data_IF_123062281743
#
_entry.id   IF_123062281743
#
_cell.length_a   1.000
_cell.length_b   1.000
_cell.length_c   1.000
_cell.angle_alpha   90.00
_cell.angle_beta   90.00
_cell.angle_gamma   90.00
#
_symmetry.space_group_name_H-M   'P 1'
#
loop_
_entity.id
_entity.type
_entity.pdbx_description
1 polymer ?
#
# COMPACT_ATOMS: atom_id res chain seq x y z
N UNK A 1 62.18 41.43 -10.50
CA UNK A 1 62.60 40.99 -9.06
C UNK A 1 61.22 40.36 -8.89
N UNK A 2 60.75 39.43 -9.04
CA UNK A 2 60.76 38.34 -8.02
C UNK A 2 59.82 38.74 -6.52
N UNK A 3 58.65 37.80 -6.29
CA UNK A 3 58.39 36.87 -5.70
C UNK A 3 56.78 36.47 -5.95
N UNK A 4 56.60 35.33 -6.08
CA UNK A 4 55.42 34.64 -5.61
C UNK A 4 54.18 35.13 -5.61
N UNK A 5 53.35 34.39 -7.01
CA UNK A 5 52.98 32.83 -6.62
C UNK A 5 52.80 32.24 -5.75
N UNK A 6 51.47 31.44 -5.55
CA UNK A 6 51.40 30.38 -4.11
C UNK A 6 49.95 31.51 -3.29
N UNK A 7 48.98 31.75 -3.65
CA UNK A 7 47.82 31.42 -2.45
C UNK A 7 46.73 30.41 -3.52
N UNK A 8 47.27 29.20 -2.95
CA UNK A 8 46.73 27.92 -2.98
C UNK A 8 44.92 27.98 -3.16
N UNK A 9 44.55 27.34 -3.74
CA UNK A 9 42.72 27.05 -3.51
C UNK A 9 42.50 27.08 -1.68
N UNK A 10 40.99 27.81 -1.87
CA UNK A 10 39.99 26.87 -1.13
C UNK A 10 39.13 27.97 -1.26
N UNK A 11 38.06 28.00 -1.97
CA UNK A 11 36.67 28.83 -1.91
C UNK A 11 36.05 27.89 -2.79
N UNK A 12 35.68 26.81 -2.61
CA UNK A 12 34.61 25.81 -3.07
C UNK A 12 33.83 25.33 -2.21
N UNK A 13 33.10 26.70 -1.90
CA UNK A 13 32.52 26.44 -0.49
C UNK A 13 30.79 25.91 -1.54
N UNK A 14 30.45 24.52 -1.24
CA UNK A 14 29.08 23.81 -1.19
C UNK A 14 28.44 24.49 -1.43
N UNK A 15 27.73 24.27 -2.69
CA UNK A 15 26.01 24.82 -3.06
C UNK A 15 25.63 23.05 -2.52
N UNK A 16 25.59 22.76 -1.17
CA UNK A 16 24.57 21.87 -0.64
C UNK A 16 22.85 21.88 -1.16
N UNK A 17 23.01 21.42 -1.92
CA UNK A 17 21.83 20.86 -2.62
C UNK A 17 21.34 19.85 -1.50
N UNK A 18 20.39 20.72 -0.79
CA UNK A 18 19.82 19.96 0.43
C UNK A 18 18.63 19.24 -0.17
N UNK A 19 18.78 18.45 -1.58
CA UNK A 19 17.95 17.22 -2.01
C UNK A 19 16.83 16.33 -1.07
N UNK A 20 15.60 17.57 -0.99
CA UNK A 20 14.76 16.46 0.32
C UNK A 20 14.72 14.77 -0.25
N UNK A 21 15.17 14.04 0.87
CA UNK A 21 14.83 12.77 1.25
C UNK A 21 13.80 12.50 0.45
N UNK A 22 13.45 12.33 -0.79
CA UNK A 22 12.54 11.73 -1.49
C UNK A 22 13.09 10.00 -0.83
N UNK A 23 12.12 9.66 -0.11
CA UNK A 23 11.93 8.49 0.84
C UNK A 23 11.41 7.11 -0.50
N UNK A 24 12.98 6.97 -1.48
CA UNK A 24 12.68 6.21 -2.16
C UNK A 24 11.37 4.93 -1.88
N UNK A 25 10.17 5.18 -2.57
CA UNK A 25 9.13 4.22 -2.57
C UNK A 25 9.64 2.56 -2.53
N UNK A 26 9.08 1.74 -1.93
CA UNK A 26 9.64 0.22 -1.62
C UNK A 26 9.14 0.18 -3.12
N UNK A 27 10.20 -0.80 -3.87
CA UNK A 27 9.85 -1.98 -5.32
C UNK A 27 8.44 -2.81 -4.72
N UNK A 28 7.49 -2.64 -5.53
CA UNK A 28 5.76 -3.76 -5.55
C UNK A 28 6.95 -4.93 -5.87
N UNK A 29 6.23 -5.67 -4.70
CA UNK A 29 6.31 -7.11 -4.63
C UNK A 29 5.85 -7.90 -6.26
N UNK A 30 6.69 -8.51 -6.72
CA UNK A 30 6.38 -9.46 -8.39
C UNK A 30 5.37 -10.69 -7.82
N UNK A 31 5.63 -10.86 -6.98
CA UNK A 31 4.95 -12.57 -6.01
C UNK A 31 3.60 -11.93 -5.63
N UNK A 32 2.80 -12.90 -5.60
CA UNK A 32 1.66 -12.63 -4.60
C UNK A 32 2.13 -12.84 -3.25
N UNK A 33 1.58 -12.21 -2.33
CA UNK A 33 1.79 -11.78 -0.67
C UNK A 33 0.76 -12.78 -0.14
N UNK A 34 1.35 -13.23 1.02
CA UNK A 34 0.00 -13.80 2.06
C UNK A 34 -0.54 -13.05 2.93
N UNK A 35 -1.73 -12.44 3.22
CA UNK A 35 -2.65 -11.24 3.25
C UNK A 35 -3.27 -12.27 4.56
N UNK A 36 -2.93 -12.11 6.10
CA UNK A 36 -3.39 -12.41 7.58
C UNK A 36 -4.10 -11.69 8.11
N UNK A 37 -5.43 -12.39 8.57
CA UNK A 37 -6.16 -11.53 9.12
C UNK A 37 -6.13 -12.35 10.73
N UNK A 38 -6.80 -12.72 11.39
CA UNK A 38 -6.70 -13.02 12.96
C UNK A 38 -7.33 -15.02 12.84
N UNK A 39 -7.18 -15.62 11.37
CA UNK A 39 -7.46 -16.50 11.15
C UNK A 39 -6.22 -16.86 9.99
N UNK A 40 -5.36 -17.39 10.44
CA UNK A 40 -4.01 -17.93 9.80
C UNK A 40 -4.35 -18.86 8.08
N UNK A 41 -5.61 -19.59 8.58
CA UNK A 41 -5.89 -20.60 8.01
C UNK A 41 -6.96 -19.83 6.72
N UNK A 42 -7.31 -18.76 7.17
CA UNK A 42 -8.09 -18.07 5.89
C UNK A 42 -7.36 -17.01 5.59
N UNK A 43 -5.64 -16.92 5.31
CA UNK A 43 -4.89 -16.20 4.71
C UNK A 43 -5.15 -16.18 3.50
N UNK A 44 -5.60 -14.65 2.57
CA UNK A 44 -5.63 -14.48 1.37
C UNK A 44 -4.20 -14.31 -0.03
N UNK A 45 -4.25 -14.45 -0.57
CA UNK A 45 -2.92 -14.14 -1.51
C UNK A 45 -3.07 -13.09 -2.19
N UNK A 46 -2.84 -11.77 -1.85
CA UNK A 46 -2.76 -10.29 -2.46
C UNK A 46 -1.43 -10.40 -3.63
N UNK A 47 -2.09 -9.94 -4.77
CA UNK A 47 -1.28 -10.02 -6.01
C UNK A 47 -1.43 -8.42 -6.44
N UNK A 48 -0.16 -7.38 -6.53
CA UNK A 48 -0.07 -6.29 -7.28
C UNK A 48 -0.33 -6.23 -8.96
N UNK A 49 0.33 -7.79 -9.28
CA UNK A 49 -0.04 -7.41 -10.84
C UNK A 49 -1.29 -7.51 -11.20
N UNK A 50 -2.04 -7.84 -10.94
CA UNK A 50 -3.76 -7.63 -10.93
C UNK A 50 -4.58 -6.50 -10.59
N UNK A 51 -3.66 -5.11 -9.67
CA UNK A 51 -3.99 -4.09 -9.10
C UNK A 51 -3.07 -3.24 -10.13
N UNK A 52 -2.18 -3.17 -10.87
CA UNK A 52 -1.06 -2.70 -11.40
C UNK A 52 -1.75 -0.78 -11.93
N UNK A 53 -2.66 -1.15 -12.61
CA UNK A 53 -3.86 0.20 -12.89
C UNK A 53 -4.50 0.95 -12.27
N UNK A 54 -4.12 1.02 -10.58
CA UNK A 54 -4.52 2.04 -9.64
C UNK A 54 -3.47 2.03 -8.99
N UNK A 55 -3.71 3.67 -8.53
CA UNK A 55 -2.69 4.09 -7.66
C UNK A 55 -2.89 3.89 -6.66
N UNK A 56 -1.02 4.21 -5.88
CA UNK A 56 -1.09 2.86 -4.86
C UNK A 56 -1.57 3.62 -3.71
N UNK A 57 -1.48 4.78 -3.36
CA UNK A 57 -2.35 5.37 -2.45
C UNK A 57 -3.76 5.05 -2.59
N UNK A 58 -4.44 4.42 -3.38
CA UNK A 58 -5.66 4.10 -3.21
C UNK A 58 -5.91 3.42 -2.15
N UNK A 59 -4.87 2.09 -1.72
CA UNK A 59 -4.75 1.32 -0.65
C UNK A 59 -3.70 1.59 0.03
N UNK A 60 -2.37 1.86 -0.19
CA UNK A 60 -1.43 2.71 0.46
C UNK A 60 -1.88 3.97 1.04
N UNK A 61 -2.84 4.23 1.59
CA UNK A 61 -3.39 5.63 1.81
C UNK A 61 -2.42 6.38 2.96
N UNK A 62 -2.15 7.60 3.05
CA UNK A 62 -1.43 8.31 3.48
C UNK A 62 -1.73 8.47 5.09
N UNK A 63 -0.68 8.44 5.84
CA UNK A 63 -1.33 8.51 7.35
C UNK A 63 -0.28 9.74 7.57
N UNK A 64 -1.35 10.49 8.50
CA UNK A 64 -0.93 12.19 8.94
C UNK A 64 -0.22 13.08 8.04
N UNK A 65 -0.66 12.61 6.60
CA UNK A 65 -0.16 13.01 5.22
C UNK A 65 1.73 13.02 4.78
N UNK A 66 1.80 12.00 5.16
CA UNK A 66 2.75 11.23 4.12
C UNK A 66 2.58 9.83 3.82
N UNK A 67 3.30 9.73 2.59
CA UNK A 67 3.07 8.12 2.46
C UNK A 67 3.52 6.49 3.21
N UNK A 68 2.84 5.90 3.19
CA UNK A 68 3.19 4.69 4.05
C UNK A 68 2.48 3.34 3.11
N UNK A 69 3.69 2.51 3.60
CA UNK A 69 3.80 0.96 2.93
C UNK A 69 3.84 0.26 3.73
N UNK A 70 3.79 0.25 4.99
CA UNK A 70 3.52 -0.76 5.71
C UNK A 70 2.79 -1.64 5.84
N UNK A 71 2.91 -3.08 6.57
CA UNK A 71 1.46 -3.70 6.37
C UNK A 71 0.06 -3.19 7.14
N UNK A 72 -0.95 -3.50 6.87
CA UNK A 72 -2.09 -2.59 7.00
C UNK A 72 -2.27 -2.73 8.78
N UNK A 73 -2.21 -4.29 8.90
CA UNK A 73 -1.76 -4.61 10.21
C UNK A 73 -0.76 -4.31 11.16
N UNK A 74 0.05 -3.79 10.89
CA UNK A 74 0.93 -2.67 11.82
C UNK A 74 0.72 -2.57 12.74
N UNK A 75 1.19 -2.51 14.38
CA UNK A 75 0.82 -2.25 15.63
C UNK A 75 0.65 -0.50 15.25
N UNK A 76 -0.60 -0.37 16.71
CA UNK A 76 -0.94 1.28 15.43
C UNK A 76 -1.98 1.63 14.16
N UNK A 77 -1.69 0.51 13.23
CA UNK A 77 -3.21 0.69 12.07
C UNK A 77 -4.11 0.04 12.28
N UNK A 78 -4.30 -0.94 11.37
CA UNK A 78 -5.53 -1.99 11.52
C UNK A 78 -5.19 -3.18 11.99
N UNK A 79 -4.66 -3.03 13.50
CA UNK A 79 -4.15 -4.31 14.12
C UNK A 79 -5.53 -4.67 14.88
N UNK A 80 -6.73 -4.40 15.15
CA UNK A 80 -7.59 -5.36 15.43
C UNK A 80 -7.57 -5.98 14.34
N UNK A 81 -7.69 -7.69 14.73
CA UNK A 81 -7.69 -8.65 13.47
C UNK A 81 -9.41 -8.93 13.64
N UNK A 82 -9.94 -9.22 15.01
CA UNK A 82 -11.17 -9.46 15.79
C UNK A 82 -11.97 -8.80 15.55
N UNK A 83 -11.93 -7.44 15.40
CA UNK A 83 -13.47 -6.47 15.41
C UNK A 83 -13.72 -6.50 13.68
N UNK A 84 -14.89 -6.58 13.77
CA UNK A 84 -16.17 -6.18 12.53
C UNK A 84 -15.92 -4.53 11.90
N UNK A 85 -15.82 -3.68 12.92
CA UNK A 85 -15.87 -1.98 12.71
C UNK A 85 -15.15 -1.70 11.90
N UNK A 86 -15.10 -0.80 11.38
CA UNK A 86 -13.84 0.40 10.96
C UNK A 86 -13.27 0.60 12.82
N UNK A 87 -11.77 1.17 12.85
CA UNK A 87 -10.81 0.92 11.97
C UNK A 87 -10.27 -0.93 11.94
N UNK A 88 -11.31 -1.94 12.37
CA UNK A 88 -10.51 -3.43 12.18
C UNK A 88 -10.34 -3.99 11.38
N UNK A 89 -9.04 -4.75 10.89
CA UNK A 89 -8.76 -5.02 9.86
C UNK A 89 -9.60 -5.31 8.48
N UNK A 90 -11.10 -6.00 9.13
CA UNK A 90 -11.84 -6.80 8.63
C UNK A 90 -12.60 -6.18 8.07
N UNK A 91 -13.26 -4.87 8.84
CA UNK A 91 -14.27 -3.84 8.05
C UNK A 91 -13.25 -3.16 6.62
N UNK A 92 -11.84 -2.74 6.74
CA UNK A 92 -11.24 -2.25 6.08
C UNK A 92 -10.94 -3.10 5.10
N UNK A 93 -11.23 -3.61 4.77
CA UNK A 93 -10.91 -5.32 3.98
C UNK A 93 -12.66 -5.31 3.26
N UNK A 94 -13.57 -5.78 4.06
CA UNK A 94 -14.38 -6.56 3.60
C UNK A 94 -16.02 -5.34 3.28
N UNK A 95 -15.73 -4.14 4.22
CA UNK A 95 -16.59 -3.55 3.80
C UNK A 95 -17.60 -2.87 2.33
N UNK A 96 -18.68 -3.24 2.03
CA UNK A 96 -19.19 -3.01 0.62
C UNK A 96 -18.94 -2.01 0.12
N UNK A 97 -18.85 -0.82 0.97
CA UNK A 97 -19.18 0.74 0.90
C UNK A 97 -17.82 1.51 1.01
N UNK A 98 -17.68 2.65 0.66
CA UNK A 98 -16.04 2.83 0.51
C UNK A 98 -16.09 3.63 2.37
N UNK A 99 -15.36 3.41 2.60
CA UNK A 99 -14.67 3.67 4.36
C UNK A 99 -14.35 5.63 3.75
N UNK A 100 -13.47 5.39 4.76
CA UNK A 100 -12.56 6.90 4.68
C UNK A 100 -11.85 6.99 3.68
N UNK A 101 -11.53 5.10 3.28
CA UNK A 101 -10.60 4.93 2.04
C UNK A 101 -11.10 3.58 1.52
N UNK A 102 -11.12 3.30 0.38
CA UNK A 102 -11.77 2.65 -0.69
C UNK A 102 -11.04 1.17 0.17
N UNK A 103 -11.97 0.33 0.30
CA UNK A 103 -11.89 -1.24 0.57
C UNK A 103 -11.65 -2.07 -0.71
N UNK A 104 -11.48 -2.98 -0.42
CA UNK A 104 -11.27 -4.09 -0.92
C UNK A 104 -12.96 -4.98 -2.23
N UNK A 105 -13.42 -5.12 -1.11
CA UNK A 105 -14.90 -5.23 -1.17
C UNK A 105 -15.44 -4.08 -2.31
N UNK A 106 -15.72 -2.99 -1.75
CA UNK A 106 -16.22 -1.84 -2.25
C UNK A 106 -15.66 -1.19 -3.37
N UNK A 107 -14.64 -1.67 -3.77
CA UNK A 107 -13.86 -1.95 -5.32
C UNK A 107 -14.13 -3.04 -6.12
N UNK A 108 -14.23 -4.04 -5.15
CA UNK A 108 -14.27 -5.40 -6.10
C UNK A 108 -16.08 -5.61 -6.47
N UNK A 109 -16.96 -4.76 -5.77
CA UNK A 109 -18.04 -4.61 -6.20
C UNK A 109 -18.72 -3.89 -7.29
N UNK A 110 -17.81 -2.68 -7.31
CA UNK A 110 -17.77 -1.72 -8.78
C UNK A 110 -17.56 -2.52 -10.04
N UNK A 111 -16.36 -3.14 -9.66
CA UNK A 111 -15.77 -4.11 -10.93
C UNK A 111 -16.87 -5.30 -11.54
N UNK A 112 -17.10 -5.40 -10.08
CA UNK A 112 -18.42 -7.03 -10.32
C UNK A 112 -19.95 -6.39 -11.41
N UNK A 113 -20.31 -4.92 -10.99
CA UNK A 113 -21.25 -4.59 -11.53
C UNK A 113 -20.80 -4.25 -13.50
N UNK A 114 -19.61 -3.84 -13.37
CA UNK A 114 -19.31 -3.68 -14.79
C UNK A 114 -18.60 -4.90 -15.54
N UNK A 115 -18.87 -6.05 -14.57
CA UNK A 115 -17.90 -7.25 -15.19
C UNK A 115 -18.77 -8.49 -14.28
N UNK A 116 -20.31 -9.17 -14.77
CA UNK A 116 -20.83 -9.71 -13.94
C UNK A 116 -20.89 -11.06 -14.20
N UNK A 117 -19.91 -11.42 -14.63
CA UNK A 117 -19.16 -12.76 -15.02
C UNK A 117 -18.01 -12.95 -13.97
N UNK A 118 -17.32 -11.71 -13.53
CA UNK A 118 -16.84 -11.66 -12.41
C UNK A 118 -16.76 -11.67 -11.07
N UNK A 119 -18.11 -11.63 -11.01
CA UNK A 119 -19.21 -11.31 -9.44
C UNK A 119 -18.65 -12.36 -8.87
N UNK A 120 -18.96 -13.93 -8.85
CA UNK A 120 -18.25 -14.33 -7.83
C UNK A 120 -16.91 -14.76 -7.40
N UNK A 121 -16.18 -14.65 -8.26
CA UNK A 121 -14.63 -14.50 -8.55
C UNK A 121 -13.89 -13.28 -7.45
N UNK A 122 -14.81 -12.38 -7.89
CA UNK A 122 -14.39 -11.20 -6.83
C UNK A 122 -14.93 -10.51 -5.52
N UNK A 123 -16.51 -11.32 -5.03
CA UNK A 123 -16.96 -10.58 -4.42
C UNK A 123 -17.52 -12.24 -3.41
N UNK A 124 -17.26 -13.10 -3.78
CA UNK A 124 -17.42 -14.39 -2.87
C UNK A 124 -17.00 -14.43 -1.88
N UNK A 125 -17.79 -14.79 -0.68
CA UNK A 125 -17.00 -15.60 0.72
C UNK A 125 -16.43 -16.78 0.69
N UNK A 126 -16.52 -17.44 -0.42
CA UNK A 126 -15.91 -18.31 -0.75
C UNK A 126 -16.31 -18.97 -2.16
N UNK A 127 -15.19 -20.14 -2.47
CA UNK A 127 -14.84 -20.57 -3.95
C UNK A 127 -14.63 -19.12 -4.60
N UNK A 128 -14.04 -17.81 -4.49
CA UNK A 128 -13.29 -16.77 -4.64
C UNK A 128 -11.60 -16.65 -4.86
N UNK A 129 -11.40 -15.64 -6.04
CA UNK A 129 -9.69 -15.77 -5.78
C UNK A 129 -8.93 -15.33 -4.71
N UNK A 130 -10.29 -14.60 -3.63
CA UNK A 130 -9.44 -14.54 -2.46
C UNK A 130 -9.97 -15.55 -1.42
N UNK A 131 -10.97 -16.44 -1.35
CA UNK A 131 -10.90 -17.12 -0.42
C UNK A 131 -11.60 -18.35 -1.66
N UNK A 132 -11.10 -19.25 -1.89
CA UNK A 132 -11.04 -20.35 -2.20
C UNK A 132 -11.66 -21.70 -2.00
N UNK A 133 -11.75 -21.70 -0.23
CA UNK A 133 -12.27 -22.80 0.23
C UNK A 133 -13.12 -22.49 1.38
#
# INVERSE_FOLDING_TARGET
MRTSLIALFVLAAVCLCAAPAQASRPDVPAQPLEFKGANAKKAVMFNHKTHSAYDCNVCHHEVNGKESYAKCATAGCHEDLTGRKSPALYAVVHNRKDLKFQTCMSCHVKVAAEKPDQKKALTGCKGSLCHAS
#
